data_IF_977141759083
#
_entry.id   IF_977141759083
#
_cell.length_a   1.000
_cell.length_b   1.000
_cell.length_c   1.000
_cell.angle_alpha   90.00
_cell.angle_beta   90.00
_cell.angle_gamma   90.00
#
_symmetry.space_group_name_H-M   'P 1'
#
loop_
_entity.id
_entity.type
_entity.pdbx_description
1 polymer ?
#
# COMPACT_ATOMS: atom_id res chain seq x y z
N UNK A 1 -12.58 -24.99 10.35
CA UNK A 1 -13.87 -23.86 11.64
C UNK A 1 -14.73 -23.41 10.98
N UNK A 2 -16.32 -23.61 11.57
CA UNK A 2 -17.08 -23.00 10.67
C UNK A 2 -17.44 -21.95 11.57
N UNK A 3 -17.30 -20.75 11.26
CA UNK A 3 -18.26 -19.65 12.11
C UNK A 3 -19.40 -19.29 11.93
N UNK A 4 -20.25 -19.68 13.00
CA UNK A 4 -21.47 -19.28 13.09
C UNK A 4 -21.72 -17.66 13.09
N UNK A 5 -22.53 -17.05 12.51
CA UNK A 5 -22.80 -15.38 12.60
C UNK A 5 -25.06 -15.69 13.64
N UNK A 6 -24.77 -15.26 14.46
CA UNK A 6 -25.82 -15.53 14.94
C UNK A 6 -26.52 -13.90 15.67
N UNK A 7 -27.36 -13.21 15.52
CA UNK A 7 -28.74 -13.86 14.71
C UNK A 7 -28.48 -13.81 13.46
N UNK A 8 -28.94 -14.75 12.30
CA UNK A 8 -29.23 -15.04 11.17
C UNK A 8 -29.76 -14.48 10.36
N UNK A 9 -29.14 -13.40 9.52
CA UNK A 9 -29.84 -12.57 8.94
C UNK A 9 -31.20 -13.09 8.06
N UNK A 10 -32.55 -11.96 8.12
CA UNK A 10 -33.54 -12.12 7.65
C UNK A 10 -33.01 -12.14 5.77
N UNK A 11 -34.03 -12.72 4.64
CA UNK A 11 -33.31 -12.80 3.80
C UNK A 11 -33.42 -11.78 2.79
N UNK A 12 -33.87 -10.44 3.09
CA UNK A 12 -33.75 -9.21 2.60
C UNK A 12 -32.13 -8.62 3.35
N UNK A 13 -32.24 -8.71 4.14
CA UNK A 13 -30.81 -8.27 5.03
C UNK A 13 -29.54 -8.96 4.24
N UNK A 14 -29.77 -10.27 3.71
CA UNK A 14 -28.65 -11.48 2.88
C UNK A 14 -28.58 -10.14 1.85
N UNK A 15 -29.77 -10.54 0.58
CA UNK A 15 -29.87 -9.70 -0.34
C UNK A 15 -29.48 -8.37 0.01
N UNK A 16 -29.50 -7.34 0.25
CA UNK A 16 -28.79 -6.36 0.91
C UNK A 16 -27.28 -6.04 0.75
N UNK A 17 -26.98 -6.79 2.11
CA UNK A 17 -25.21 -7.51 1.64
C UNK A 17 -24.82 -7.62 0.62
N UNK A 18 -25.15 -8.63 0.17
CA UNK A 18 -24.37 -9.30 -1.33
C UNK A 18 -24.53 -8.15 -2.09
N UNK A 19 -25.94 -7.19 -2.28
CA UNK A 19 -25.75 -6.35 -3.06
C UNK A 19 -24.67 -5.34 -2.99
N UNK A 20 -24.61 -4.38 -1.95
CA UNK A 20 -23.93 -3.78 -1.19
C UNK A 20 -22.25 -4.27 -1.57
N UNK A 21 -21.88 -5.87 -1.16
CA UNK A 21 -20.86 -6.07 -1.75
C UNK A 21 -20.15 -6.16 -3.10
N UNK A 22 -21.12 -6.13 -4.06
CA UNK A 22 -20.98 -6.22 -5.51
C UNK A 22 -20.45 -4.94 -5.86
N UNK A 23 -21.67 -3.92 -5.36
CA UNK A 23 -21.51 -2.54 -5.92
C UNK A 23 -20.08 -1.90 -5.49
N UNK A 24 -19.69 -2.43 -4.19
CA UNK A 24 -18.25 -1.64 -3.50
C UNK A 24 -17.01 -2.50 -3.69
N UNK A 25 -17.50 -3.47 -4.56
CA UNK A 25 -16.12 -4.20 -4.60
C UNK A 25 -15.14 -3.77 -5.37
N UNK A 26 -14.24 -3.46 -5.14
CA UNK A 26 -12.92 -2.88 -6.21
C UNK A 26 -12.78 -3.73 -7.55
N UNK A 27 -13.08 -3.40 -8.48
CA UNK A 27 -12.88 -3.60 -9.70
C UNK A 27 -10.85 -3.74 -9.70
N UNK A 28 -10.89 -4.76 -10.28
CA UNK A 28 -9.25 -4.42 -11.04
C UNK A 28 -9.18 -4.06 -11.86
N UNK A 29 -8.32 -2.38 -11.27
CA UNK A 29 -8.42 -0.99 -12.57
C UNK A 29 -6.63 -1.57 -13.13
N UNK A 30 -6.66 -1.33 -14.59
CA UNK A 30 -5.24 -1.49 -14.81
C UNK A 30 -4.47 -0.97 -14.22
N UNK A 31 -3.18 -1.32 -13.69
CA UNK A 31 -1.92 -0.36 -12.81
C UNK A 31 -2.16 0.69 -13.49
N UNK A 32 -2.52 1.84 -12.42
CA UNK A 32 -1.54 3.06 -12.96
C UNK A 32 -0.22 2.96 -13.02
N UNK A 33 0.61 4.07 -14.27
CA UNK A 33 2.08 3.79 -13.61
C UNK A 33 2.51 3.79 -12.50
N UNK A 34 3.31 3.28 -12.27
CA UNK A 34 3.65 3.73 -10.76
C UNK A 34 4.94 4.46 -11.15
N UNK A 35 4.96 5.39 -10.53
CA UNK A 35 6.26 5.86 -10.20
C UNK A 35 7.41 5.04 -9.21
N UNK A 36 8.50 4.94 -10.29
CA UNK A 36 9.57 3.93 -9.10
C UNK A 36 9.99 5.12 -7.67
N UNK A 37 9.25 4.65 -6.54
CA UNK A 37 9.16 5.16 -5.44
C UNK A 37 10.76 4.83 -4.86
N UNK A 38 11.16 6.20 -4.52
CA UNK A 38 12.57 6.78 -3.98
C UNK A 38 12.61 6.40 -2.58
N UNK A 39 13.31 4.71 -2.95
CA UNK A 39 13.65 4.53 -1.55
C UNK A 39 14.57 4.87 -0.67
N UNK A 40 15.20 6.02 -0.78
CA UNK A 40 16.12 6.74 0.21
C UNK A 40 14.95 7.01 1.27
N UNK A 41 15.10 6.60 2.11
CA UNK A 41 14.76 7.14 3.67
C UNK A 41 15.28 8.32 4.15
N UNK A 42 15.04 9.51 4.17
CA UNK A 42 15.13 10.91 4.54
C UNK A 42 14.35 11.45 5.87
N UNK A 43 14.96 11.10 6.55
CA UNK A 43 14.49 11.84 8.12
C UNK A 43 14.58 13.81 7.88
N UNK A 44 13.22 13.94 8.34
CA UNK A 44 13.73 15.54 7.84
C UNK A 44 14.17 16.75 6.71
N UNK A 45 14.23 15.58 5.61
CA UNK A 45 14.93 15.72 3.93
C UNK A 45 15.71 15.66 4.72
N UNK A 46 16.80 15.57 5.70
CA UNK A 46 18.43 15.08 5.49
C UNK A 46 18.41 13.96 5.18
N UNK A 47 19.89 13.58 4.54
CA UNK A 47 20.44 12.45 4.28
C UNK A 47 21.09 11.94 5.98
N UNK A 48 20.76 10.51 6.13
CA UNK A 48 21.97 10.02 7.05
C UNK A 48 23.51 10.00 6.81
N UNK A 49 23.41 9.94 5.79
CA UNK A 49 25.00 9.49 5.17
C UNK A 49 25.49 10.35 4.31
N UNK A 50 26.11 11.32 4.42
CA UNK A 50 27.03 12.20 3.76
C UNK A 50 28.15 11.36 4.30
N UNK A 51 28.58 10.67 4.06
CA UNK A 51 29.78 9.39 4.22
C UNK A 51 31.09 10.46 4.13
N UNK A 52 31.82 10.81 5.12
CA UNK A 52 33.03 11.38 4.53
C UNK A 52 34.13 11.05 3.58
N UNK A 53 33.71 9.76 3.63
CA UNK A 53 34.35 9.05 2.11
C UNK A 53 34.04 9.93 0.94
N UNK A 54 33.36 9.91 0.49
CA UNK A 54 32.84 11.08 -0.47
C UNK A 54 33.48 12.22 -0.58
N UNK A 55 33.83 12.58 0.43
CA UNK A 55 35.25 14.10 0.21
C UNK A 55 36.20 14.02 0.21
N UNK A 56 36.65 12.78 -0.02
CA UNK A 56 37.85 12.20 -0.93
C UNK A 56 38.13 12.15 -2.28
N UNK A 57 38.07 13.49 -2.67
CA UNK A 57 38.82 13.62 -4.29
C UNK A 57 40.36 13.45 -3.57
N UNK A 58 40.27 12.00 -4.81
CA UNK A 58 41.71 11.86 -4.94
C UNK A 58 41.93 12.41 -6.74
N UNK A 59 43.41 13.43 -6.24
CA UNK A 59 43.96 13.61 -7.52
C UNK A 59 44.65 12.62 -8.26
N UNK A 60 44.72 11.81 -9.21
CA UNK A 60 45.42 10.96 -9.72
C UNK A 60 44.99 9.73 -9.74
N UNK A 61 44.35 9.33 -10.33
CA UNK A 61 44.82 8.33 -11.62
C UNK A 61 44.19 8.58 -13.06
#
# INVERSE_FOLDING_TARGET
>A
MQHSVSPQPSEQEAIAIATALEALWPKVQPAAARETPTTSWRFSGRWWNESTVTRRSRPGF
#
